data_IF_527225611566
#
_entry.id   IF_527225611566
#
_cell.length_a   1.000
_cell.length_b   1.000
_cell.length_c   1.000
_cell.angle_alpha   90.00
_cell.angle_beta   90.00
_cell.angle_gamma   90.00
#
_symmetry.space_group_name_H-M   'P 1'
#
loop_
_entity.id
_entity.type
_entity.pdbx_description
1 polymer ?
#
# COMPACT_ATOMS: atom_id res chain seq x y z
N UNK A 1 7.25 4.78 -0.17
CA UNK A 1 7.40 3.87 -1.61
C UNK A 1 8.64 4.32 -2.34
N UNK A 2 7.68 6.08 -2.34
CA UNK A 2 8.94 7.23 -3.49
C UNK A 2 9.90 7.27 -2.91
N UNK A 3 10.85 7.48 -2.10
CA UNK A 3 12.04 7.42 -0.97
C UNK A 3 12.73 5.61 -1.69
N UNK A 4 12.26 4.70 -1.99
CA UNK A 4 12.99 3.58 -2.03
C UNK A 4 12.13 3.22 -3.58
N UNK A 5 11.81 4.12 -4.04
CA UNK A 5 11.30 4.36 -5.73
C UNK A 5 12.87 5.09 -6.28
N UNK A 6 13.38 5.99 -5.34
CA UNK A 6 14.04 7.41 -5.84
C UNK A 6 15.31 6.46 -5.43
N UNK A 7 15.68 5.79 -4.39
CA UNK A 7 17.03 5.30 -3.69
C UNK A 7 17.23 3.75 -4.93
N UNK A 8 16.45 3.06 -5.46
CA UNK A 8 16.73 1.84 -6.25
C UNK A 8 16.63 2.01 -8.09
N UNK A 9 16.14 3.58 -8.30
CA UNK A 9 16.44 4.06 -9.60
C UNK A 9 15.36 3.03 -10.33
N UNK A 10 13.86 3.17 -9.80
CA UNK A 10 13.40 1.63 -10.25
C UNK A 10 11.95 2.39 -10.28
N UNK A 11 10.61 2.60 -11.46
CA UNK A 11 9.74 3.70 -11.33
C UNK A 11 8.70 2.80 -10.04
N UNK A 12 8.04 3.43 -9.16
CA UNK A 12 7.05 3.32 -8.32
C UNK A 12 6.12 2.78 -8.92
N UNK A 13 5.77 2.52 -9.81
CA UNK A 13 4.74 1.49 -10.48
C UNK A 13 5.26 0.10 -10.71
N UNK A 14 6.59 -0.10 -10.85
CA UNK A 14 7.51 -1.31 -10.38
C UNK A 14 7.58 -1.91 -9.69
N UNK A 15 7.80 -1.41 -8.45
CA UNK A 15 8.04 -1.86 -7.50
C UNK A 15 7.55 -2.86 -6.89
N UNK A 16 5.88 -3.07 -6.92
CA UNK A 16 5.25 -3.71 -6.45
C UNK A 16 5.38 -5.10 -7.37
N UNK A 17 5.26 -5.16 -8.58
CA UNK A 17 5.33 -6.62 -9.48
C UNK A 17 6.92 -7.13 -9.12
N UNK A 18 7.82 -6.36 -9.37
CA UNK A 18 9.19 -6.52 -8.76
C UNK A 18 9.58 -6.96 -7.32
N UNK A 19 8.61 -7.11 -6.48
CA UNK A 19 8.88 -7.63 -4.92
C UNK A 19 8.11 -9.01 -5.19
N UNK A 20 7.94 -9.59 -6.03
CA UNK A 20 7.86 -10.77 -6.23
C UNK A 20 8.48 -11.78 -6.85
N UNK A 21 9.75 -11.37 -7.91
CA UNK A 21 10.63 -12.15 -8.43
C UNK A 21 12.01 -11.84 -6.82
N UNK A 22 11.83 -12.85 -6.26
CA UNK A 22 12.64 -13.10 -5.15
C UNK A 22 12.13 -14.65 -5.05
N UNK A 23 13.65 -15.16 -4.82
CA UNK A 23 13.81 -16.87 -4.49
C UNK A 23 13.45 -17.34 -3.00
N UNK A 24 13.51 -16.43 -2.12
CA UNK A 24 12.51 -16.59 -0.76
C UNK A 24 12.10 -15.16 -0.44
N UNK A 25 10.81 -14.95 0.17
CA UNK A 25 10.40 -14.27 0.55
C UNK A 25 11.34 -13.66 1.75
N UNK A 26 11.48 -12.09 1.70
CA UNK A 26 12.32 -11.67 2.80
C UNK A 26 11.82 -11.62 3.96
N UNK A 27 12.62 -11.48 5.41
CA UNK A 27 11.67 -10.67 6.53
C UNK A 27 11.97 -9.30 6.49
N UNK A 28 10.70 -8.94 7.05
CA UNK A 28 10.22 -6.93 6.53
C UNK A 28 11.37 -6.42 7.29
N UNK A 29 11.42 -4.84 7.14
CA UNK A 29 12.43 -4.17 7.61
C UNK A 29 12.09 -3.59 8.49
N UNK A 30 12.68 -3.09 10.06
CA UNK A 30 12.26 -3.26 11.15
C UNK A 30 11.86 -1.48 10.77
N UNK A 31 12.59 -0.62 9.87
CA UNK A 31 12.05 1.12 9.98
C UNK A 31 11.07 1.48 9.71
N UNK A 32 10.33 2.03 10.38
CA UNK A 32 8.69 2.60 9.93
C UNK A 32 8.96 4.31 9.94
N UNK A 33 10.10 4.64 10.13
CA UNK A 33 10.80 5.60 9.92
C UNK A 33 11.20 6.13 8.43
N UNK A 34 10.85 7.31 7.60
CA UNK A 34 11.42 7.11 6.22
C UNK A 34 13.08 7.74 6.12
N UNK A 35 13.37 7.97 7.20
CA UNK A 35 14.81 8.70 7.04
C UNK A 35 15.33 7.23 6.98
N UNK A 36 15.01 6.68 8.42
CA UNK A 36 16.18 5.47 8.54
C UNK A 36 15.54 4.16 7.52
N UNK A 37 14.50 4.31 6.86
CA UNK A 37 14.66 3.19 6.23
C UNK A 37 15.39 3.70 4.59
N UNK A 38 16.07 4.78 4.17
CA UNK A 38 16.87 4.73 3.09
C UNK A 38 18.21 4.18 3.87
N UNK A 39 18.85 4.15 4.64
CA UNK A 39 19.88 3.96 5.47
C UNK A 39 19.90 2.69 5.49
N UNK A 40 18.62 1.57 5.93
CA UNK A 40 18.14 0.64 6.26
C UNK A 40 18.76 -0.55 4.74
N UNK A 41 18.14 -0.03 3.69
CA UNK A 41 17.48 -0.15 2.62
C UNK A 41 19.39 -0.05 1.75
N UNK A 42 20.07 0.73 2.06
CA UNK A 42 21.74 0.83 1.90
C UNK A 42 22.32 -0.36 2.53
N UNK A 43 22.35 -0.42 3.63
CA UNK A 43 22.88 -1.63 4.51
C UNK A 43 22.46 -2.95 3.85
N UNK A 44 20.88 -3.24 3.87
CA UNK A 44 20.92 -4.42 3.03
C UNK A 44 21.45 -4.48 1.65
N UNK A 45 21.49 -3.81 0.53
CA UNK A 45 22.13 -4.04 -0.75
C UNK A 45 23.56 -3.94 -0.79
N UNK A 46 24.33 -3.55 0.46
CA UNK A 46 25.75 -3.55 1.08
C UNK A 46 25.81 -5.53 1.36
N UNK A 47 24.65 -6.01 2.22
CA UNK A 47 24.79 -7.08 2.74
C UNK A 47 24.64 -8.02 1.53
N UNK A 48 24.53 -7.61 0.30
CA UNK A 48 24.57 -8.52 -0.55
C UNK A 48 22.93 -8.56 -1.22
N UNK A 49 21.64 -8.17 -1.00
CA UNK A 49 20.66 -8.09 -0.91
C UNK A 49 20.40 -7.18 -2.57
N UNK A 50 19.39 -8.57 -3.18
CA UNK A 50 19.05 -7.88 -4.81
C UNK A 50 18.38 -6.53 -4.37
N UNK A 51 18.32 -5.87 -5.39
CA UNK A 51 16.95 -4.35 -5.44
C UNK A 51 15.49 -5.27 -5.20
N UNK A 52 15.35 -6.17 -5.91
CA UNK A 52 13.81 -6.77 -5.83
C UNK A 52 13.72 -7.41 -4.29
N UNK A 53 14.78 -8.28 -3.69
CA UNK A 53 14.66 -8.33 -2.45
C UNK A 53 14.39 -7.57 -1.09
N UNK A 54 15.40 -6.25 -1.68
CA UNK A 54 15.09 -4.97 -0.74
C UNK A 54 13.28 -4.42 -0.90
N UNK A 55 12.99 -4.46 -1.74
CA UNK A 55 12.00 -4.14 -2.12
C UNK A 55 10.21 -4.76 -1.95
N UNK A 56 10.78 -6.28 -1.64
CA UNK A 56 9.76 -7.27 -1.17
C UNK A 56 10.05 -7.07 0.64
N UNK A 57 11.14 -6.62 1.09
CA UNK A 57 11.16 -6.98 2.04
C UNK A 57 10.47 -5.31 3.08
N UNK A 58 10.60 -4.17 2.22
CA UNK A 58 9.58 -3.52 2.31
C UNK A 58 8.16 -3.46 2.32
N UNK A 59 7.88 -4.01 1.08
CA UNK A 59 6.14 -3.55 0.50
C UNK A 59 5.50 -4.94 2.08
N UNK A 60 6.41 -6.27 2.54
CA UNK A 60 6.21 -7.11 3.43
C UNK A 60 6.07 -5.97 4.99
N UNK A 61 6.83 -4.76 5.83
CA UNK A 61 7.20 -3.94 6.27
C UNK A 61 5.94 -3.51 6.23
N UNK A 62 5.42 -2.98 5.21
CA UNK A 62 4.28 -1.62 4.93
C UNK A 62 2.78 -2.59 5.21
N UNK A 63 2.82 -3.77 4.69
CA UNK A 63 1.56 -5.04 4.90
C UNK A 63 1.21 -4.90 6.17
N UNK A 64 2.42 -5.75 6.63
CA UNK A 64 2.43 -6.14 8.16
C UNK A 64 2.07 -4.49 9.45
N UNK A 65 2.54 -3.37 8.73
CA UNK A 65 2.23 -2.32 9.55
C UNK A 65 0.52 -2.24 9.59
N UNK A 66 -0.34 -2.20 8.22
CA UNK A 66 -1.34 -1.92 8.07
C UNK A 66 -1.98 -3.11 8.48
N UNK A 67 -1.75 -4.41 8.57
CA UNK A 67 -2.49 -5.02 8.80
C UNK A 67 -2.53 -5.37 11.08
N UNK A 68 -1.56 -4.85 11.38
CA UNK A 68 -1.33 -4.47 12.97
C UNK A 68 -2.16 -3.22 13.31
N UNK A 69 -2.79 -2.51 12.64
CA UNK A 69 -3.82 -1.20 12.64
C UNK A 69 -5.09 -1.82 12.77
N UNK A 70 -5.36 -2.42 11.43
CA UNK A 70 -6.74 -3.09 11.57
C UNK A 70 -6.91 -4.26 12.49
N UNK A 71 -5.90 -5.22 12.84
CA UNK A 71 -6.10 -6.08 14.10
C UNK A 71 -7.00 -5.56 14.73
N UNK A 72 -6.52 -4.12 15.18
CA UNK A 72 -7.04 -3.18 16.92
C UNK A 72 -9.08 -2.92 16.31
N UNK A 73 -8.98 -2.84 15.02
CA UNK A 73 -10.57 -2.73 14.79
C UNK A 73 -11.45 -3.85 14.43
N UNK A 74 -10.79 -5.03 14.17
CA UNK A 74 -11.27 -6.12 13.48
C UNK A 74 -11.20 -5.61 11.77
N UNK A 75 -11.31 -6.51 11.13
CA UNK A 75 -11.76 -7.02 9.49
C UNK A 75 -12.75 -7.89 9.32
N UNK A 76 -13.63 -7.21 8.64
CA UNK A 76 -14.70 -8.13 7.95
C UNK A 76 -14.59 -8.54 6.37
N UNK A 77 -15.29 -9.29 5.91
CA UNK A 77 -15.26 -9.80 4.08
C UNK A 77 -15.92 -9.00 3.69
N UNK A 78 -15.01 -8.05 2.49
CA UNK A 78 -15.91 -7.22 1.61
C UNK A 78 -14.78 -5.69 2.01
N UNK A 79 -13.75 -5.98 2.59
CA UNK A 79 -13.02 -4.86 2.52
C UNK A 79 -12.71 -3.92 0.99
N UNK A 80 -12.17 -3.21 1.30
CA UNK A 80 -11.41 -2.64 0.39
C UNK A 80 -10.34 -1.58 0.12
N UNK A 81 -9.37 -1.24 -0.17
CA UNK A 81 -8.29 -0.33 -0.25
C UNK A 81 -8.36 1.10 -1.10
N UNK A 82 -8.08 2.07 -0.52
CA UNK A 82 -8.27 2.87 -1.14
C UNK A 82 -6.79 4.18 -1.61
N UNK A 83 -6.54 4.83 -1.98
CA UNK A 83 -5.01 5.65 -2.02
C UNK A 83 -4.18 5.34 -2.80
N UNK A 84 -2.94 5.61 -3.15
CA UNK A 84 -2.24 5.55 -3.89
C UNK A 84 -1.16 3.77 -3.78
N UNK A 85 -1.64 3.53 -2.59
CA UNK A 85 -0.52 1.99 -2.11
C UNK A 85 -1.66 0.98 -2.55
N UNK A 86 -3.08 1.11 -2.61
CA UNK A 86 -3.81 0.16 -3.53
C UNK A 86 -3.51 0.15 -4.94
N UNK A 87 -2.79 1.03 -5.27
CA UNK A 87 -2.12 0.15 -7.12
C UNK A 87 -0.89 -0.28 -6.87
N UNK A 88 -0.10 -0.98 -5.69
CA UNK A 88 0.65 -1.67 -5.38
C UNK A 88 0.80 -2.82 -5.33
N UNK A 89 0.69 -4.10 -6.16
CA UNK A 89 0.29 -5.22 -6.08
C UNK A 89 1.33 -5.79 -4.77
N UNK A 90 2.59 -5.61 -4.42
CA UNK A 90 3.42 -6.05 -3.63
C UNK A 90 2.39 -6.07 -2.10
N UNK A 91 2.30 -4.56 -1.98
CA UNK A 91 2.19 -4.58 -0.80
C UNK A 91 0.58 -4.95 -0.62
N UNK A 92 -0.59 -4.59 -1.44
CA UNK A 92 -2.31 -5.68 -1.39
C UNK A 92 -2.41 -7.02 -1.07
N UNK A 93 -1.22 -7.19 -2.03
CA UNK A 93 -1.23 -8.88 -1.91
C UNK A 93 -0.78 -9.64 -0.69
N UNK A 94 0.12 -8.85 -0.14
CA UNK A 94 1.02 -9.04 1.21
C UNK A 94 -0.39 -9.29 2.59
N UNK A 95 -1.18 -8.01 2.29
CA UNK A 95 -2.13 -7.61 3.38
C UNK A 95 -3.16 -8.50 3.34
N UNK A 96 -3.63 -9.02 1.83
CA UNK A 96 -4.61 -10.05 2.19
C UNK A 96 -4.38 -11.23 2.19
N UNK A 97 -3.10 -11.81 2.12
CA UNK A 97 -2.14 -12.93 2.34
C UNK A 97 -2.09 -13.12 4.04
N UNK A 98 -1.85 -11.74 4.48
CA UNK A 98 -1.89 -11.78 5.93
C UNK A 98 -3.00 -12.02 7.07
N UNK A 99 -4.20 -11.24 6.31
CA UNK A 99 -5.35 -11.25 6.59
C UNK A 99 -6.44 -12.69 6.11
N UNK A 100 -5.83 -13.29 5.17
CA UNK A 100 -6.53 -14.24 4.61
C UNK A 100 -7.73 -14.22 4.06
N UNK A 101 -8.32 -13.46 3.91
CA UNK A 101 -9.16 -12.56 2.90
C UNK A 101 -8.79 -11.75 1.99
N UNK A 102 -9.46 -11.47 0.78
CA UNK A 102 -9.18 -10.47 -0.51
C UNK A 102 -9.95 -9.18 -0.33
N UNK A 103 -9.53 -8.32 -0.66
CA UNK A 103 -9.61 -7.11 -0.74
C UNK A 103 -10.70 -6.67 -2.44
N UNK A 104 -11.98 -6.41 -1.96
CA UNK A 104 -12.52 -6.11 -2.87
C UNK A 104 -12.14 -4.99 -4.25
N UNK A 105 -12.17 -5.48 -5.07
CA UNK A 105 -12.06 -4.96 -6.90
C UNK A 105 -13.19 -4.14 -7.12
N UNK A 106 -12.69 -2.79 -7.06
CA UNK A 106 -13.78 -1.64 -7.33
C UNK A 106 -13.54 -1.43 -9.37
N UNK A 107 -14.12 -1.10 -9.87
CA UNK A 107 -14.14 -0.50 -11.09
C UNK A 107 -13.47 1.00 -11.39
N UNK A 108 -13.86 2.07 -9.99
CA UNK A 108 -13.26 2.82 -9.84
C UNK A 108 -11.69 3.34 -9.24
N UNK A 109 -11.16 4.37 -9.70
CA UNK A 109 -9.79 4.20 -9.39
C UNK A 109 -9.17 4.58 -8.15
N UNK A 110 -9.16 3.74 -7.22
CA UNK A 110 -8.73 3.68 -5.78
C UNK A 110 -7.94 5.00 -5.50
N UNK A 111 -7.17 6.04 -6.42
CA UNK A 111 -6.48 7.25 -5.65
C UNK A 111 -7.99 8.28 -5.80
N UNK A 112 -8.72 8.63 -6.68
CA UNK A 112 -9.75 8.84 -6.72
C UNK A 112 -10.73 9.26 -5.52
N UNK A 113 -11.21 7.55 -5.10
CA UNK A 113 -11.96 7.48 -4.24
C UNK A 113 -12.42 8.59 -2.83
N UNK A 114 -11.18 9.39 -2.70
CA UNK A 114 -11.63 10.49 -1.36
C UNK A 114 -12.69 11.73 -2.33
N UNK A 115 -12.07 12.32 -3.67
CA UNK A 115 -12.35 12.96 -4.59
C UNK A 115 -13.99 13.05 -5.03
N UNK A 116 -14.26 11.73 -5.12
CA UNK A 116 -15.57 11.04 -5.35
C UNK A 116 -16.43 11.40 -4.15
N UNK A 117 -15.87 10.77 -3.09
CA UNK A 117 -16.89 10.68 -1.71
C UNK A 117 -17.48 12.58 -1.34
N UNK A 118 -16.55 13.24 -1.89
CA UNK A 118 -16.45 14.60 -1.85
C UNK A 118 -17.38 15.07 -2.99
N UNK A 119 -17.38 15.00 -3.92
CA UNK A 119 -18.28 15.27 -4.84
C UNK A 119 -19.66 14.37 -4.70
N UNK A 120 -20.14 13.20 -4.54
CA UNK A 120 -21.01 12.94 -3.89
C UNK A 120 -22.01 13.28 -2.71
N UNK A 121 -21.37 13.84 -1.41
CA UNK A 121 -21.40 14.72 -0.21
C UNK A 121 -22.16 15.71 -0.48
N UNK A 122 -21.23 16.52 -1.64
CA UNK A 122 -21.89 17.77 -2.07
C UNK A 122 -22.83 17.96 -2.97
N UNK A 123 -23.17 16.75 -4.00
CA UNK A 123 -24.34 16.99 -4.27
C UNK A 123 -25.66 16.40 -3.57
N UNK A 124 -25.12 15.77 -2.75
CA UNK A 124 -26.12 15.26 -2.22
C UNK A 124 -26.75 16.86 -0.96
N UNK A 125 -25.86 17.38 -0.85
CA UNK A 125 -26.42 18.51 0.07
C UNK A 125 -27.14 19.53 -0.73
N UNK A 126 -26.57 19.79 -2.45
CA UNK A 126 -27.07 20.66 -2.87
C UNK A 126 -28.95 20.16 -3.43
N UNK A 127 -28.77 18.82 -3.31
CA UNK A 127 -30.26 18.47 -3.89
C UNK A 127 -31.01 18.79 -2.24
N UNK A 128 -30.35 18.34 -1.22
CA UNK A 128 -31.37 18.94 0.12
C UNK A 128 -32.02 20.72 0.41
N UNK A 129 -30.88 21.08 -0.75
CA UNK A 129 -31.02 22.78 -0.47
C UNK A 129 -31.90 22.88 -1.48
N UNK A 130 -31.80 22.75 -2.30
CA UNK A 130 -32.91 22.95 -3.71
C UNK A 130 -33.97 22.57 -3.63
N UNK A 131 -34.55 21.24 -2.46
CA UNK A 131 -35.62 21.19 -2.34
C UNK A 131 -36.38 21.88 -0.69
N UNK A 132 -36.01 22.85 -0.53
CA UNK A 132 -35.93 23.51 0.71
C UNK A 132 -36.17 25.11 0.27
N UNK A 133 -36.54 24.98 -1.29
CA UNK A 133 -36.76 26.56 -1.73
C UNK A 133 -38.20 26.37 -2.53
#
# INVERSE_FOLDING_TARGET
>A
MEVISDLMQIPIAELGPRSFDVDVEPEAVSSVCVVFAKSEALGLLKAGYTKNKVIAAYCQAMAERVVSLLERIGVEEGFFITGGIAKNPGVVKRIEKLLGIKALDTKIDSQIAGALGAALFGYTLMQKQGKAA
#
